data_IF_886857631581
#
_entry.id   IF_886857631581
#
_cell.length_a   1.000
_cell.length_b   1.000
_cell.length_c   1.000
_cell.angle_alpha   90.00
_cell.angle_beta   90.00
_cell.angle_gamma   90.00
#
_symmetry.space_group_name_H-M   'P 1'
#
loop_
_entity.id
_entity.type
_entity.pdbx_description
1 polymer ?
#
# COMPACT_ATOMS: atom_id res chain seq x y z
N UNK A 1 19.03 3.94 25.27
CA UNK A 1 20.76 3.73 25.26
C UNK A 1 20.18 4.15 23.97
N UNK A 2 21.79 4.17 23.44
CA UNK A 2 22.26 4.64 21.80
C UNK A 2 21.61 3.90 21.13
N UNK A 3 21.93 2.45 21.60
CA UNK A 3 22.68 1.04 21.21
C UNK A 3 20.92 0.61 20.94
N UNK A 4 20.24 1.07 21.45
CA UNK A 4 18.26 0.62 21.93
C UNK A 4 17.47 1.60 20.71
N UNK A 5 18.12 2.65 20.33
CA UNK A 5 17.47 3.39 19.22
C UNK A 5 17.90 3.25 18.09
N UNK A 6 19.68 2.79 17.78
CA UNK A 6 19.61 1.98 16.10
C UNK A 6 18.97 0.72 16.34
N UNK A 7 18.75 -0.01 17.56
CA UNK A 7 18.33 -1.07 17.27
C UNK A 7 16.71 -1.26 16.68
N UNK A 8 15.95 -0.11 17.38
CA UNK A 8 14.29 0.13 16.94
C UNK A 8 14.47 0.22 15.38
N UNK A 9 15.79 1.44 15.20
CA UNK A 9 15.57 1.92 13.81
C UNK A 9 15.71 0.85 12.36
N UNK A 10 16.53 0.14 13.02
CA UNK A 10 17.20 -1.52 12.19
C UNK A 10 15.84 -1.80 11.95
N UNK A 11 15.11 -2.19 13.02
CA UNK A 11 13.52 -2.99 12.92
C UNK A 11 12.90 -2.44 12.65
N UNK A 12 12.62 -0.96 12.31
CA UNK A 12 11.74 -0.74 11.57
C UNK A 12 11.80 -0.34 10.07
N UNK A 13 13.14 -0.59 9.59
CA UNK A 13 13.36 -0.53 8.70
C UNK A 13 14.11 1.02 8.35
N UNK A 14 15.05 1.49 9.16
CA UNK A 14 15.15 2.93 8.88
C UNK A 14 16.77 3.07 8.78
N UNK A 15 16.91 3.81 7.95
CA UNK A 15 18.41 3.78 8.02
C UNK A 15 18.91 5.34 8.32
N UNK A 16 19.95 5.90 8.39
CA UNK A 16 20.47 7.58 8.38
C UNK A 16 19.76 7.81 7.40
N UNK A 17 19.94 7.70 5.95
CA UNK A 17 19.54 8.39 4.83
C UNK A 17 17.98 8.28 4.54
N UNK A 18 18.08 6.70 4.30
CA UNK A 18 16.45 6.14 3.83
C UNK A 18 15.78 4.99 4.29
N UNK A 19 14.70 5.10 3.73
CA UNK A 19 13.74 3.31 4.15
C UNK A 19 14.29 2.34 3.76
N UNK A 20 14.33 1.11 4.11
CA UNK A 20 14.66 -0.07 3.80
C UNK A 20 13.22 -0.53 2.56
N UNK A 21 13.34 -0.76 1.64
CA UNK A 21 11.95 -1.14 0.47
C UNK A 21 11.51 -2.81 1.56
N UNK A 22 10.21 -3.25 1.34
CA UNK A 22 9.71 -4.30 2.10
C UNK A 22 10.06 -4.16 3.97
N UNK A 23 10.28 -3.06 4.60
CA UNK A 23 10.12 -3.05 5.89
C UNK A 23 9.12 -2.51 6.24
N UNK A 24 8.81 -2.47 7.39
CA UNK A 24 7.40 -2.75 8.53
C UNK A 24 7.48 -0.61 8.02
N UNK A 25 8.11 -0.30 7.96
CA UNK A 25 7.50 1.42 8.03
C UNK A 25 7.08 1.50 6.26
N UNK A 26 7.94 0.83 5.23
CA UNK A 26 7.07 0.65 4.04
C UNK A 26 6.26 -0.23 3.50
N UNK A 27 5.99 -1.13 4.34
CA UNK A 27 4.93 -1.83 3.71
C UNK A 27 4.02 -2.42 4.63
N UNK A 28 4.43 -2.59 6.08
CA UNK A 28 3.96 -2.92 7.22
C UNK A 28 2.49 -1.69 7.46
N UNK A 29 1.93 -1.66 8.28
CA UNK A 29 0.48 -0.82 8.70
C UNK A 29 1.00 -0.36 10.06
N UNK A 30 0.08 0.76 10.40
CA UNK A 30 0.58 1.69 11.77
C UNK A 30 0.57 0.64 12.61
N UNK A 31 0.11 -0.08 12.87
CA UNK A 31 -0.25 -1.66 13.99
C UNK A 31 1.07 -2.30 13.96
N UNK A 32 1.56 -2.60 12.53
CA UNK A 32 3.35 -3.75 12.68
C UNK A 32 4.14 -2.37 13.52
N UNK A 33 3.95 -1.37 13.13
CA UNK A 33 5.07 -0.18 13.61
C UNK A 33 5.15 -0.10 14.75
N UNK A 34 4.11 -0.07 15.62
CA UNK A 34 3.46 0.18 16.61
C UNK A 34 3.68 -0.70 17.54
N UNK A 35 3.83 -2.33 17.31
CA UNK A 35 4.14 -3.36 17.81
C UNK A 35 5.62 -3.62 18.28
N UNK A 36 6.44 -3.29 17.22
CA UNK A 36 7.92 -2.86 17.11
C UNK A 36 8.34 -2.22 18.05
N UNK A 37 7.44 -0.87 18.11
CA UNK A 37 7.97 0.31 18.98
C UNK A 37 7.42 0.15 20.62
N UNK A 38 6.77 -0.92 20.79
CA UNK A 38 6.17 -2.02 21.98
C UNK A 38 7.19 -2.82 22.74
N UNK A 39 7.57 -3.20 21.58
CA UNK A 39 8.84 -4.01 22.32
C UNK A 39 10.32 -3.93 22.69
N UNK A 40 10.48 -2.09 22.83
CA UNK A 40 11.72 -1.25 22.80
C UNK A 40 11.26 -0.30 23.80
N UNK A 41 9.68 0.05 24.23
CA UNK A 41 9.27 0.97 24.48
C UNK A 41 7.63 0.61 25.12
N UNK A 42 7.30 0.11 26.42
CA UNK A 42 5.91 0.18 26.76
C UNK A 42 5.18 0.55 26.34
N UNK A 43 4.36 0.83 25.35
CA UNK A 43 3.05 1.71 24.91
C UNK A 43 1.40 1.28 24.61
N UNK A 44 0.98 2.01 25.12
CA UNK A 44 -0.75 1.23 24.77
C UNK A 44 -0.70 1.27 23.43
N UNK A 45 -0.60 0.61 22.42
CA UNK A 45 -0.99 0.34 21.01
C UNK A 45 -2.26 1.11 20.58
N UNK A 46 -3.20 0.83 20.97
CA UNK A 46 -4.78 1.69 21.47
C UNK A 46 -5.00 3.09 20.92
N UNK A 47 -3.93 3.93 22.48
CA UNK A 47 -4.18 4.97 22.63
C UNK A 47 -3.44 5.58 21.65
N UNK A 48 -1.92 5.15 21.17
CA UNK A 48 -0.69 5.81 20.02
C UNK A 48 -1.88 5.60 18.59
N UNK A 49 -2.39 4.53 18.31
CA UNK A 49 -2.94 4.06 17.21
C UNK A 49 -3.16 5.42 16.46
N UNK A 50 -4.80 5.76 17.42
CA UNK A 50 -5.45 6.99 16.93
C UNK A 50 -5.16 8.10 16.57
N UNK A 51 -3.97 8.51 17.38
CA UNK A 51 -2.76 9.78 17.63
C UNK A 51 -1.92 9.79 16.28
N UNK A 52 -1.59 8.39 16.11
CA UNK A 52 -0.38 8.12 14.72
C UNK A 52 -0.62 8.08 13.61
N UNK A 53 -2.30 7.45 13.59
CA UNK A 53 -3.16 7.73 12.07
C UNK A 53 -3.60 8.94 11.55
N UNK A 54 -4.25 9.75 12.94
CA UNK A 54 -4.79 11.41 12.85
C UNK A 54 -3.04 12.22 12.01
N UNK A 55 -1.97 11.79 12.70
CA UNK A 55 -0.66 12.67 12.42
C UNK A 55 -0.30 12.33 11.17
N UNK A 56 -0.47 11.38 10.45
CA UNK A 56 0.01 10.68 8.90
C UNK A 56 -1.01 11.65 7.88
N UNK A 57 -2.33 11.48 8.08
CA UNK A 57 -3.36 12.47 7.80
C UNK A 57 -3.12 13.59 7.25
N UNK A 58 -2.95 14.54 8.77
CA UNK A 58 -2.90 15.61 9.31
C UNK A 58 -1.81 16.46 8.28
N UNK A 59 -0.12 15.67 8.72
CA UNK A 59 0.59 15.63 7.85
C UNK A 59 0.82 15.86 6.04
N UNK A 60 -0.11 14.34 5.45
CA UNK A 60 -0.48 14.52 3.97
C UNK A 60 -0.98 16.18 3.59
N UNK A 61 -2.00 16.17 4.65
CA UNK A 61 -3.02 17.11 3.91
C UNK A 61 -2.71 18.45 4.28
N UNK A 62 -1.72 18.37 5.18
CA UNK A 62 -0.73 19.83 5.02
C UNK A 62 0.64 19.96 4.62
N UNK A 63 1.09 18.83 3.81
CA UNK A 63 2.41 18.91 2.93
C UNK A 63 1.95 18.69 1.76
N UNK A 64 0.75 18.35 0.75
CA UNK A 64 0.68 18.13 -0.68
C UNK A 64 1.74 17.96 -1.49
N UNK A 65 2.41 18.90 -1.62
CA UNK A 65 3.71 18.93 -2.43
C UNK A 65 4.72 17.71 -2.16
N UNK A 66 4.56 17.10 -1.13
CA UNK A 66 5.35 15.85 -1.17
C UNK A 66 4.52 14.50 -1.52
N UNK A 67 3.24 14.73 -1.74
CA UNK A 67 2.57 13.56 -2.49
C UNK A 67 3.34 13.65 -3.95
N UNK A 68 3.79 12.33 -4.71
CA UNK A 68 3.82 12.77 -6.25
C UNK A 68 3.34 11.25 -6.65
N UNK A 69 3.06 11.24 -7.45
CA UNK A 69 2.08 9.91 -8.30
C UNK A 69 3.61 9.62 -8.96
N UNK A 70 3.57 8.39 -9.55
CA UNK A 70 4.37 7.81 -10.05
C UNK A 70 3.79 7.70 -11.60
N UNK A 71 3.96 8.89 -12.56
CA UNK A 71 3.66 9.04 -14.03
C UNK A 71 2.10 9.48 -13.84
N UNK A 72 1.62 9.31 -14.96
CA UNK A 72 0.37 10.18 -14.81
C UNK A 72 -1.13 9.68 -14.44
N UNK A 73 -1.31 9.03 -13.14
CA UNK A 73 -1.63 7.74 -12.61
C UNK A 73 -3.30 8.12 -12.81
N UNK A 74 -3.87 9.43 -12.52
CA UNK A 74 -5.11 9.68 -13.06
C UNK A 74 -5.86 9.52 -14.15
N UNK A 75 -4.85 9.48 -15.51
CA UNK A 75 -5.39 9.15 -16.64
C UNK A 75 -5.60 7.72 -16.82
N UNK A 76 -4.03 6.77 -16.68
CA UNK A 76 -4.67 5.56 -16.83
C UNK A 76 -5.27 5.19 -16.02
N UNK A 77 -5.81 5.28 -14.29
CA UNK A 77 -7.01 5.03 -13.84
C UNK A 77 -8.56 5.37 -14.69
N UNK A 78 -8.41 6.62 -15.34
CA UNK A 78 -9.84 7.09 -16.05
C UNK A 78 -9.95 6.10 -16.67
N UNK A 79 -8.89 6.00 -17.87
CA UNK A 79 -9.13 5.34 -18.96
C UNK A 79 -9.41 3.79 -18.74
N UNK A 80 -8.84 3.39 -17.61
CA UNK A 80 -9.11 1.80 -17.26
C UNK A 80 -10.89 2.00 -16.96
N UNK A 81 -11.51 3.23 -16.23
CA UNK A 81 -13.27 3.59 -16.20
C UNK A 81 -14.07 3.31 -17.25
N UNK A 82 -12.98 4.03 -18.24
CA UNK A 82 -13.51 4.18 -19.54
C UNK A 82 -13.67 2.77 -20.70
N UNK A 83 -12.93 2.38 -20.28
CA UNK A 83 -13.22 0.27 -20.58
C UNK A 83 -14.05 -0.47 -20.08
N UNK A 84 -14.56 -0.01 -18.92
CA UNK A 84 -15.21 -0.79 -18.04
C UNK A 84 -14.94 -1.54 -17.01
N UNK A 85 -13.66 -1.22 -16.72
CA UNK A 85 -13.18 -2.03 -15.54
C UNK A 85 -13.36 -1.48 -14.08
N UNK A 86 -13.44 -2.44 -13.08
CA UNK A 86 -13.94 -2.43 -11.65
C UNK A 86 -12.46 -1.79 -11.27
N UNK A 87 -12.14 -0.76 -10.69
CA UNK A 87 -11.36 -0.58 -9.86
C UNK A 87 -11.10 -0.79 -8.29
N UNK A 88 -10.56 -1.35 -7.48
CA UNK A 88 -10.39 -1.33 -6.50
C UNK A 88 -8.69 -1.23 -5.95
N UNK A 89 -8.98 -0.58 -4.72
CA UNK A 89 -8.00 -0.08 -4.08
C UNK A 89 -7.15 -1.08 -2.26
N UNK A 90 -6.44 -1.95 -2.67
CA UNK A 90 -6.15 -2.41 -1.17
C UNK A 90 -5.02 -2.20 -0.74
N UNK A 91 -4.67 -1.50 0.12
CA UNK A 91 -3.61 -1.00 1.40
C UNK A 91 -3.34 -1.18 2.77
N UNK A 92 -2.20 -1.63 2.88
CA UNK A 92 -2.01 -1.57 4.66
C UNK A 92 -1.72 -0.66 5.46
N UNK A 93 -2.21 0.75 4.52
CA UNK A 93 -2.49 2.25 4.94
C UNK A 93 -3.90 1.50 6.48
N UNK A 94 -3.78 2.77 6.91
CA UNK A 94 -5.40 3.05 7.89
C UNK A 94 -6.04 3.41 6.93
N UNK A 95 -7.67 3.90 7.03
CA UNK A 95 -8.76 4.94 6.63
C UNK A 95 -7.97 6.35 5.91
N UNK A 96 -7.19 7.03 7.27
CA UNK A 96 -7.46 8.60 7.36
C UNK A 96 -6.12 9.24 6.39
N UNK A 97 -5.24 8.35 6.82
CA UNK A 97 -3.49 8.59 5.79
C UNK A 97 -4.42 8.03 4.18
N UNK A 98 -4.86 6.84 3.66
CA UNK A 98 -5.14 6.19 2.83
C UNK A 98 -5.94 7.49 1.78
N UNK A 99 -7.22 7.71 2.75
CA UNK A 99 -7.99 8.78 2.07
C UNK A 99 -7.63 10.36 2.05
N UNK A 100 -6.49 10.75 2.64
CA UNK A 100 -6.03 11.75 2.57
C UNK A 100 -5.00 11.74 0.97
N UNK A 101 -4.28 10.35 0.83
CA UNK A 101 -3.50 10.72 -0.40
C UNK A 101 -4.72 10.29 -1.41
N UNK A 102 -5.00 9.74 -1.31
CA UNK A 102 -6.65 10.14 -2.65
C UNK A 102 -7.10 11.19 -2.92
N UNK A 103 -7.41 11.98 -2.20
CA UNK A 103 -7.56 13.71 -1.65
C UNK A 103 -6.53 14.17 -2.17
N UNK A 104 -5.72 14.31 -2.07
CA UNK A 104 -4.23 15.03 -2.61
C UNK A 104 -4.30 14.63 -3.57
N UNK A 105 -3.83 13.44 -4.05
CA UNK A 105 -3.87 13.07 -5.55
C UNK A 105 -5.13 13.48 -6.41
N UNK A 106 -5.99 13.90 -6.10
CA UNK A 106 -7.00 13.68 -6.74
C UNK A 106 -7.95 12.43 -7.58
N UNK A 107 -7.47 11.26 -6.83
CA UNK A 107 -8.26 9.99 -7.38
C UNK A 107 -8.71 9.16 -6.84
N UNK A 108 -9.36 9.65 -5.65
CA UNK A 108 -10.23 9.00 -4.68
C UNK A 108 -11.65 8.31 -5.20
N UNK A 109 -12.02 9.80 -6.43
CA UNK A 109 -13.50 9.00 -7.13
C UNK A 109 -13.39 7.97 -7.73
N UNK A 110 -12.13 7.51 -8.99
CA UNK A 110 -11.92 6.85 -9.21
C UNK A 110 -11.75 5.04 -9.25
N UNK A 111 -11.81 5.33 -7.49
CA UNK A 111 -12.20 3.54 -6.95
C UNK A 111 -13.16 2.97 -6.54
N UNK A 112 -13.74 2.15 -6.86
CA UNK A 112 -15.06 1.37 -6.40
C UNK A 112 -15.24 0.81 -5.74
N UNK A 113 -13.93 0.27 -4.87
CA UNK A 113 -13.49 -0.18 -3.53
C UNK A 113 -12.01 0.49 -3.28
N UNK A 114 -12.11 0.57 -1.98
CA UNK A 114 -10.98 0.97 -1.10
C UNK A 114 -11.23 0.16 0.21
N UNK A 115 -10.09 -0.90 0.19
CA UNK A 115 -9.42 -1.44 1.71
C UNK A 115 -8.81 -1.31 2.30
N UNK A 116 -8.84 -0.87 3.65
CA UNK A 116 -7.47 -0.58 4.61
C UNK A 116 -7.66 -1.56 5.65
N UNK A 117 -6.37 -1.09 6.65
CA UNK A 117 -5.95 -2.08 7.64
C UNK A 117 -7.41 -1.99 8.82
N UNK A 118 -8.20 -0.41 8.63
CA UNK A 118 -9.33 -0.73 9.41
C UNK A 118 -10.10 -1.78 9.34
N UNK A 119 -10.48 -1.76 8.38
CA UNK A 119 -11.66 -2.78 7.99
C UNK A 119 -11.01 -4.67 7.35
N UNK A 120 -9.81 -4.55 6.86
CA UNK A 120 -9.29 -5.95 6.87
C UNK A 120 -8.01 -6.16 7.43
N UNK A 121 -7.43 -7.56 7.79
CA UNK A 121 -6.52 -7.64 8.19
C UNK A 121 -5.41 -7.34 6.85
N UNK A 122 -4.00 -6.97 7.52
CA UNK A 122 -2.81 -6.38 6.17
C UNK A 122 -2.57 -7.61 5.21
N UNK A 123 -1.98 -6.76 3.88
CA UNK A 123 -1.77 -8.06 3.27
C UNK A 123 -0.73 -8.51 3.61
N UNK A 124 0.03 -9.95 3.77
CA UNK A 124 -0.77 -10.67 2.08
C UNK A 124 -2.53 -11.81 2.61
N UNK A 125 -2.76 -11.42 4.17
CA UNK A 125 -4.51 -11.66 4.18
C UNK A 125 -5.40 -11.48 2.83
N UNK A 126 -6.08 -12.27 2.75
CA UNK A 126 -7.10 -12.35 1.32
C UNK A 126 -8.15 -11.37 1.82
N UNK A 127 -8.65 -11.37 2.67
CA UNK A 127 -10.17 -11.15 3.45
C UNK A 127 -10.50 -9.93 2.53
N UNK A 128 -9.82 -8.84 1.82
CA UNK A 128 -10.21 -7.93 1.26
C UNK A 128 -10.65 -8.31 -0.36
N UNK A 129 -9.84 -9.37 -0.51
CA UNK A 129 -9.98 -10.22 -2.02
C UNK A 129 -11.54 -10.29 -2.02
N UNK A 130 -11.97 -11.67 -0.87
CA UNK A 130 -13.50 -11.90 -0.55
C UNK A 130 -14.27 -10.70 -0.30
N UNK A 131 -14.16 -9.31 0.05
CA UNK A 131 -15.47 -8.42 0.27
C UNK A 131 -15.55 -7.85 -1.41
N UNK A 132 -14.42 -7.59 -2.50
CA UNK A 132 -14.19 -7.42 -3.68
C UNK A 132 -15.56 -8.49 -4.06
N UNK A 133 -14.84 -9.64 -4.05
CA UNK A 133 -15.87 -10.59 -4.26
C UNK A 133 -16.91 -10.45 -4.67
N UNK A 134 -17.66 -10.58 -3.29
CA UNK A 134 -18.93 -9.85 -2.66
C UNK A 134 -19.72 -9.33 -3.53
N UNK A 135 -18.69 -7.95 -3.39
CA UNK A 135 -19.68 -6.48 -3.52
C UNK A 135 -20.07 -6.09 -5.29
N UNK A 136 -18.76 -7.25 -5.98
CA UNK A 136 -19.13 -7.17 -7.44
C UNK A 136 -19.26 -8.10 -7.97
N UNK A 137 -19.51 -9.15 -7.21
CA UNK A 137 -19.85 -10.88 -7.87
C UNK A 137 -18.54 -11.32 -9.03
N UNK A 138 -17.38 -10.72 -8.47
CA UNK A 138 -16.03 -11.41 -10.01
C UNK A 138 -15.25 -12.26 -8.84
N UNK A 139 -14.83 -13.19 -9.67
CA UNK A 139 -13.81 -14.21 -8.97
C UNK A 139 -12.53 -13.45 -8.75
N UNK A 140 -12.30 -14.44 -8.23
CA UNK A 140 -10.25 -14.19 -7.83
C UNK A 140 -9.61 -13.99 -9.34
N UNK A 141 -9.93 -15.40 -10.35
CA UNK A 141 -9.45 -15.62 -11.03
C UNK A 141 -10.28 -14.33 -12.56
N UNK A 142 -10.85 -13.45 -11.97
CA UNK A 142 -10.86 -12.07 -12.90
C UNK A 142 -10.24 -11.08 -12.51
N UNK A 143 -9.64 -10.90 -11.59
CA UNK A 143 -9.12 -9.69 -10.68
C UNK A 143 -7.50 -9.79 -10.90
N UNK A 144 -6.62 -8.83 -11.35
CA UNK A 144 -5.43 -8.72 -11.57
C UNK A 144 -5.16 -7.96 -10.62
N UNK A 145 -4.22 -8.22 -9.70
CA UNK A 145 -3.15 -7.38 -9.02
C UNK A 145 -2.25 -6.72 -8.74
N UNK A 146 -2.31 -4.96 -9.09
CA UNK A 146 -1.14 -4.65 -9.20
C UNK A 146 -0.17 -3.55 -8.16
N UNK A 147 0.72 -3.59 -7.55
CA UNK A 147 1.62 -3.37 -6.62
C UNK A 147 3.17 -3.33 -6.96
N UNK A 148 3.67 -2.80 -6.20
CA UNK A 148 5.31 -2.51 -6.22
C UNK A 148 6.10 -3.52 -5.03
N UNK A 149 5.81 -4.09 -4.25
CA UNK A 149 6.33 -4.62 -2.83
C UNK A 149 5.96 -6.32 -2.71
N UNK A 150 6.62 -7.17 -2.02
CA UNK A 150 7.33 -8.64 -2.17
C UNK A 150 5.40 -9.02 -1.40
N UNK A 151 5.19 -7.87 -0.79
CA UNK A 151 3.83 -8.38 0.18
C UNK A 151 2.32 -8.26 -1.05
N UNK A 152 2.59 -7.56 -2.00
CA UNK A 152 1.51 -7.57 -2.98
C UNK A 152 1.99 -8.91 -4.06
N UNK A 153 3.10 -8.96 -3.97
CA UNK A 153 3.66 -10.12 -4.83
C UNK A 153 3.22 -11.68 -4.12
N UNK A 154 2.84 -11.23 -2.86
CA UNK A 154 2.04 -12.82 -2.33
C UNK A 154 0.77 -12.69 -2.13
N UNK A 155 0.36 -11.74 -1.67
CA UNK A 155 -1.39 -11.18 -2.09
C UNK A 155 -1.52 -11.26 -3.25
N UNK A 156 -0.87 -11.34 -4.14
CA UNK A 156 -0.93 -11.68 -6.15
C UNK A 156 -1.66 -12.91 -6.56
N UNK A 157 -0.63 -13.96 -5.39
CA UNK A 157 -0.49 -15.21 -5.51
C UNK A 157 -2.20 -16.24 -5.62
N UNK A 158 -3.27 -15.38 -4.90
CA UNK A 158 -4.63 -15.34 -5.13
C UNK A 158 -5.74 -14.80 -5.77
N UNK A 159 -4.71 -14.25 -7.15
CA UNK A 159 -5.50 -13.71 -8.44
C UNK A 159 -5.14 -13.95 -9.72
N UNK A 160 -5.89 -13.80 -10.53
CA UNK A 160 -5.58 -14.32 -12.18
C UNK A 160 -4.21 -13.74 -12.37
N UNK A 161 -3.33 -12.39 -12.13
CA UNK A 161 -2.22 -11.69 -11.81
C UNK A 161 -1.64 -10.90 -11.21
N UNK A 162 -0.21 -10.74 -11.59
CA UNK A 162 0.18 -9.94 -10.59
C UNK A 162 0.92 -9.18 -11.67
N UNK A 163 0.64 -7.33 -11.73
CA UNK A 163 1.87 -6.41 -12.48
C UNK A 163 2.77 -6.00 -11.12
N UNK A 164 3.74 -5.90 -11.54
CA UNK A 164 4.26 -4.94 -10.54
C UNK A 164 5.15 -3.78 -11.23
N UNK A 165 4.99 -2.87 -10.53
CA UNK A 165 5.59 -1.08 -10.43
C UNK A 165 7.00 -1.36 -9.75
N UNK A 166 7.20 -1.16 -10.67
CA UNK A 166 8.99 -1.23 -9.97
C UNK A 166 9.94 -0.19 -10.82
N UNK A 167 11.18 0.07 -10.04
CA UNK A 167 12.36 0.85 -10.93
C UNK A 167 12.99 0.61 -12.12
N UNK A 168 13.38 -0.86 -11.78
CA UNK A 168 13.58 -1.90 -12.57
C UNK A 168 13.11 -3.14 -13.25
N UNK A 169 12.24 -2.90 -14.21
CA UNK A 169 11.16 -3.53 -14.74
C UNK A 169 12.03 -4.53 -15.15
N UNK A 170 13.27 -4.89 -16.12
CA UNK A 170 14.02 -5.53 -16.61
C UNK A 170 14.47 -6.46 -15.69
N UNK A 171 14.80 -5.87 -14.43
CA UNK A 171 15.59 -7.12 -13.71
C UNK A 171 14.64 -8.34 -13.60
N UNK A 172 15.07 -9.54 -13.63
CA UNK A 172 13.92 -10.92 -13.40
C UNK A 172 13.55 -11.54 -11.81
N UNK A 173 14.94 -10.80 -11.41
CA UNK A 173 14.94 -11.12 -9.77
C UNK A 173 13.92 -10.14 -8.69
N UNK A 174 13.64 -9.08 -9.07
CA UNK A 174 12.83 -8.10 -8.42
C UNK A 174 11.13 -8.59 -9.01
N UNK A 175 10.68 -9.04 -7.93
CA UNK A 175 9.35 -9.72 -8.15
C UNK A 175 8.92 -10.52 -8.76
N UNK A 176 9.09 -11.73 -8.86
CA UNK A 176 9.71 -12.58 -10.05
C UNK A 176 8.34 -13.15 -10.38
N UNK A 177 7.44 -13.53 -9.78
CA UNK A 177 6.00 -14.11 -10.32
C UNK A 177 5.28 -13.20 -11.18
N UNK A 178 6.01 -11.55 -11.19
CA UNK A 178 5.06 -10.90 -12.18
C UNK A 178 5.01 -10.99 -13.52
N UNK A 179 3.14 -11.05 -13.98
CA UNK A 179 3.65 -11.62 -15.34
C UNK A 179 3.88 -10.09 -16.55
N UNK A 180 3.99 -8.95 -15.94
CA UNK A 180 4.75 -7.50 -16.18
C UNK A 180 5.10 -6.79 -15.33
N UNK A 181 5.93 -6.35 -15.75
CA UNK A 181 6.51 -5.50 -14.80
C UNK A 181 7.05 -3.82 -15.75
N UNK A 182 6.00 -2.74 -15.02
CA UNK A 182 6.35 -1.19 -15.49
C UNK A 182 6.76 -0.41 -14.48
N UNK A 183 7.16 0.88 -15.09
CA UNK A 183 7.66 1.87 -14.27
C UNK A 183 6.47 2.44 -13.41
N UNK A 184 5.14 2.70 -14.48
CA UNK A 184 4.32 3.28 -13.74
C UNK A 184 3.08 2.46 -14.40
N UNK A 185 1.92 2.63 -13.84
CA UNK A 185 0.74 2.40 -14.13
C UNK A 185 0.16 2.71 -16.00
N UNK A 186 0.70 4.29 -15.98
CA UNK A 186 0.16 4.53 -17.46
C UNK A 186 0.88 3.78 -18.50
N UNK A 187 1.68 3.05 -18.43
CA UNK A 187 2.29 1.88 -19.22
C UNK A 187 1.28 0.97 -19.31
N UNK A 188 0.32 0.99 -18.93
CA UNK A 188 -1.01 0.15 -19.22
C UNK A 188 -2.05 0.37 -20.05
N UNK A 189 -1.88 1.42 -20.43
CA UNK A 189 -2.85 1.96 -20.95
C UNK A 189 -2.84 2.66 -22.17
#
# INVERSE_FOLDING_TARGET
TNEEHDELFDRLGITETDIIENSVIAAGSVRDMLEVINEFRAIDIEENYDFVVQYFADYILSHPEKIQTLGQVKRALSGLKEEGYTIALVTNDSRLPAEAVLKVAGIGELFDFVGTTDEFPSKPATNSLYAIQNQFGVSFNEMIYIGDSTVDEEFAKNTAGFIAVTSEPNNPDVLPSAIFKVKSIEELC
#
